data_IF_618246900346
#
_entry.id   IF_618246900346
#
_cell.length_a   1.000
_cell.length_b   1.000
_cell.length_c   1.000
_cell.angle_alpha   90.00
_cell.angle_beta   90.00
_cell.angle_gamma   90.00
#
_symmetry.space_group_name_H-M   'P 1'
#
loop_
_entity.id
_entity.type
_entity.pdbx_description
1 polymer ?
#
# COMPACT_ATOMS: atom_id res chain seq x y z
N UNK A 1 -72.41 31.97 18.77
CA UNK A 1 -72.50 30.79 19.41
C UNK A 1 -72.53 29.91 18.08
N UNK A 2 -71.30 29.51 17.66
CA UNK A 2 -70.72 28.34 16.47
C UNK A 2 -70.33 26.92 17.35
N UNK A 3 -71.11 25.73 17.01
CA UNK A 3 -70.29 24.95 17.76
C UNK A 3 -69.21 24.14 16.84
N UNK A 4 -68.31 24.24 17.42
CA UNK A 4 -67.06 22.98 16.81
C UNK A 4 -67.80 22.13 16.71
N UNK A 5 -67.38 21.25 15.54
CA UNK A 5 -67.40 19.68 15.34
C UNK A 5 -66.28 18.99 15.50
N UNK A 6 -66.14 18.14 16.70
CA UNK A 6 -65.33 16.90 16.53
C UNK A 6 -65.41 16.46 15.35
N UNK A 7 -64.44 16.09 14.74
CA UNK A 7 -63.84 14.85 13.50
C UNK A 7 -63.26 13.84 14.22
N UNK A 8 -63.76 13.08 14.50
CA UNK A 8 -63.76 11.89 14.71
C UNK A 8 -63.40 10.65 13.78
N UNK A 9 -61.66 10.72 13.87
CA UNK A 9 -60.74 9.64 13.19
C UNK A 9 -60.99 8.28 13.54
N UNK A 10 -61.52 7.72 12.88
CA UNK A 10 -62.20 5.98 12.67
C UNK A 10 -60.55 5.35 13.13
N UNK A 11 -60.68 4.00 13.51
CA UNK A 11 -59.45 3.40 13.79
C UNK A 11 -58.57 3.15 12.67
N UNK A 12 -59.34 3.21 11.34
CA UNK A 12 -58.43 2.42 10.06
C UNK A 12 -57.38 3.39 9.60
N UNK A 13 -57.18 4.67 10.13
CA UNK A 13 -56.24 5.83 9.66
C UNK A 13 -54.73 5.53 10.48
N UNK A 14 -55.23 4.58 11.61
CA UNK A 14 -53.92 4.67 12.93
C UNK A 14 -53.31 3.51 12.32
N UNK A 15 -53.77 2.34 11.42
CA UNK A 15 -53.18 1.52 11.25
C UNK A 15 -52.21 1.78 9.98
N UNK A 16 -52.45 2.41 8.99
CA UNK A 16 -51.51 2.86 8.05
C UNK A 16 -50.15 3.68 8.16
N UNK A 17 -50.24 4.03 9.01
CA UNK A 17 -49.15 4.56 9.61
C UNK A 17 -47.50 4.26 9.94
N UNK A 18 -48.43 2.97 10.66
CA UNK A 18 -47.22 2.02 11.25
C UNK A 18 -46.48 1.12 10.27
N UNK A 19 -47.01 0.95 8.84
CA UNK A 19 -46.67 0.34 7.99
C UNK A 19 -45.33 1.26 7.21
N UNK A 20 -45.64 2.40 7.01
CA UNK A 20 -44.67 3.25 6.58
C UNK A 20 -43.10 2.90 7.04
N UNK A 21 -43.31 3.21 8.32
CA UNK A 21 -42.05 3.15 9.54
C UNK A 21 -41.28 1.58 9.33
N UNK A 22 -41.70 0.84 8.88
CA UNK A 22 -41.10 -0.70 8.99
C UNK A 22 -40.14 -0.81 7.25
N UNK A 23 -40.17 0.50 6.70
CA UNK A 23 -39.63 -0.26 4.99
C UNK A 23 -38.37 0.48 5.27
N UNK A 24 -37.29 1.16 6.34
CA UNK A 24 -36.32 2.00 6.52
C UNK A 24 -35.05 1.25 6.69
N UNK A 25 -35.16 -0.09 7.23
CA UNK A 25 -34.49 -0.76 8.33
C UNK A 25 -33.51 -1.60 7.51
N UNK A 26 -31.92 -0.89 7.14
CA UNK A 26 -31.07 -1.34 7.15
C UNK A 26 -30.55 -2.04 5.84
N UNK A 27 -29.87 -0.97 4.78
CA UNK A 27 -28.69 -1.50 4.03
C UNK A 27 -27.82 -0.90 4.76
N UNK A 28 -27.15 -1.34 6.09
CA UNK A 28 -25.50 -1.08 6.52
C UNK A 28 -25.03 -1.84 5.51
N UNK A 29 -24.46 -1.12 4.58
CA UNK A 29 -23.28 -1.59 3.78
C UNK A 29 -22.68 -1.34 4.93
N UNK A 30 -21.97 -2.76 5.50
CA UNK A 30 -20.89 -3.10 6.38
C UNK A 30 -19.37 -2.78 5.31
N UNK A 31 -19.33 -1.36 5.29
CA UNK A 31 -18.08 -1.22 4.88
C UNK A 31 -16.96 -1.30 5.51
N UNK A 32 -16.95 -3.25 5.39
CA UNK A 32 -15.62 -4.12 5.68
C UNK A 32 -14.36 -3.18 5.51
N UNK A 33 -13.97 -2.17 5.96
CA UNK A 33 -12.38 -1.84 5.96
C UNK A 33 -11.47 -2.87 4.85
N UNK A 34 -11.63 -2.87 3.83
CA UNK A 34 -11.01 -4.06 2.61
C UNK A 34 -9.62 -4.25 3.33
N UNK A 35 -9.21 -5.20 4.05
CA UNK A 35 -7.74 -5.21 4.77
C UNK A 35 -7.13 -6.22 3.05
N UNK A 36 -5.57 -5.37 2.89
CA UNK A 36 -5.11 -6.09 2.42
C UNK A 36 -4.91 -7.73 1.63
N UNK A 37 -5.48 -8.30 0.94
CA UNK A 37 -4.74 -9.82 0.87
C UNK A 37 -3.49 -10.32 1.12
N UNK A 38 -3.25 -11.63 1.72
CA UNK A 38 -2.28 -12.06 2.08
C UNK A 38 -1.65 -12.78 1.24
N UNK A 39 -0.45 -13.18 1.11
CA UNK A 39 0.24 -13.59 -0.08
C UNK A 39 1.32 -13.12 -0.94
N UNK A 40 1.33 -13.35 -2.30
CA UNK A 40 2.43 -13.01 -2.94
C UNK A 40 2.21 -11.42 -3.33
N UNK A 41 2.81 -10.40 -3.08
CA UNK A 41 2.40 -9.02 -3.89
C UNK A 41 4.08 -8.41 -4.49
N UNK A 42 3.73 -8.10 -5.59
CA UNK A 42 4.73 -6.97 -6.27
C UNK A 42 4.71 -5.54 -5.90
N UNK A 43 5.78 -5.09 -6.04
CA UNK A 43 6.46 -3.70 -5.63
C UNK A 43 7.16 -2.97 -6.60
N UNK A 44 6.63 -2.06 -7.34
CA UNK A 44 6.77 -1.38 -8.05
C UNK A 44 7.48 0.23 -7.51
N UNK A 45 8.84 0.87 -7.74
CA UNK A 45 9.34 2.24 -6.91
C UNK A 45 9.81 2.93 -8.16
N UNK A 46 9.10 3.99 -8.03
CA UNK A 46 9.33 5.18 -8.91
C UNK A 46 9.91 6.36 -8.07
N UNK A 47 10.86 6.63 -7.98
CA UNK A 47 11.54 7.92 -7.73
C UNK A 47 11.03 9.15 -8.82
N UNK A 48 10.66 10.22 -8.44
CA UNK A 48 10.03 11.10 -8.57
C UNK A 48 11.50 12.15 -8.17
N UNK A 49 12.34 13.15 -8.60
CA UNK A 49 13.28 13.92 -8.69
C UNK A 49 14.43 13.34 -8.12
N UNK A 50 14.86 12.00 -8.45
CA UNK A 50 16.17 11.46 -8.27
C UNK A 50 17.03 11.70 -9.33
N UNK A 51 17.81 12.04 -8.88
CA UNK A 51 19.04 12.63 -9.99
C UNK A 51 19.21 12.31 -11.28
N UNK A 52 18.97 12.78 -12.46
CA UNK A 52 19.58 12.01 -13.77
C UNK A 52 20.98 10.89 -13.61
N UNK A 53 21.47 10.78 -12.80
CA UNK A 53 22.38 9.93 -12.12
C UNK A 53 21.99 8.32 -11.96
N UNK A 54 20.31 8.08 -11.41
CA UNK A 54 19.77 6.81 -11.41
C UNK A 54 19.78 6.41 -12.77
N UNK A 55 18.79 6.96 -13.72
CA UNK A 55 18.90 6.42 -14.82
C UNK A 55 20.05 6.01 -15.67
N UNK A 56 21.19 7.11 -15.72
CA UNK A 56 22.65 6.59 -15.78
C UNK A 56 23.01 5.74 -15.31
N UNK A 57 22.92 5.46 -13.99
CA UNK A 57 23.68 4.34 -13.24
C UNK A 57 23.05 2.96 -13.54
N UNK A 58 21.96 2.96 -13.91
CA UNK A 58 20.82 1.75 -14.33
C UNK A 58 21.71 1.67 -15.81
N UNK A 59 21.33 2.19 -17.12
CA UNK A 59 21.75 2.11 -17.63
C UNK A 59 23.09 1.46 -18.01
N UNK A 60 23.87 2.04 -17.15
CA UNK A 60 25.78 1.48 -16.97
C UNK A 60 25.48 0.47 -16.33
N UNK A 61 24.35 0.04 -15.42
CA UNK A 61 24.89 -1.31 -15.02
C UNK A 61 23.95 -2.68 -15.62
N UNK A 62 23.37 -1.89 -16.45
CA UNK A 62 22.60 -3.13 -17.40
C UNK A 62 23.75 -3.27 -18.74
N UNK A 63 24.19 -2.58 -18.95
CA UNK A 63 25.34 -2.35 -20.07
C UNK A 63 26.17 -3.43 -19.75
N UNK A 64 27.07 -3.98 -18.08
CA UNK A 64 27.51 -4.00 -17.53
C UNK A 64 27.54 -5.58 -17.76
N UNK A 65 25.96 -5.70 -17.00
CA UNK A 65 25.15 -7.31 -16.93
C UNK A 65 25.27 -7.31 -18.75
N UNK A 66 25.08 -6.62 -19.72
CA UNK A 66 25.10 -7.47 -21.12
C UNK A 66 26.17 -7.91 -21.69
N UNK A 67 27.52 -6.77 -21.03
CA UNK A 67 28.23 -7.64 -21.37
C UNK A 67 29.68 -8.95 -20.40
N UNK A 68 28.35 -9.37 -19.34
CA UNK A 68 29.07 -10.30 -18.55
C UNK A 68 29.00 -11.55 -19.70
N UNK A 69 29.87 -12.92 -19.02
CA UNK A 69 29.56 -14.29 -19.88
C UNK A 69 28.36 -14.73 -18.98
N UNK A 70 27.61 -15.57 -20.45
CA UNK A 70 26.13 -16.12 -19.92
C UNK A 70 26.06 -16.96 -18.68
N UNK A 71 27.10 -17.42 -18.16
CA UNK A 71 26.75 -18.46 -16.92
C UNK A 71 26.99 -17.91 -15.56
N UNK A 72 27.64 -16.58 -15.57
CA UNK A 72 27.65 -15.25 -14.42
C UNK A 72 26.70 -14.53 -14.40
N UNK A 73 25.77 -14.20 -15.62
CA UNK A 73 24.57 -13.28 -15.68
C UNK A 73 23.63 -14.33 -15.06
N UNK A 74 23.52 -15.64 -15.62
CA UNK A 74 22.65 -16.47 -14.82
C UNK A 74 22.77 -16.75 -13.59
N UNK A 75 24.03 -17.06 -12.75
CA UNK A 75 24.32 -17.13 -11.38
C UNK A 75 23.49 -15.56 -10.67
N UNK A 76 24.19 -14.18 -11.14
CA UNK A 76 23.04 -13.48 -10.44
C UNK A 76 22.01 -13.39 -10.93
N UNK A 77 21.24 -13.61 -12.02
CA UNK A 77 19.80 -13.56 -11.64
C UNK A 77 19.34 -14.49 -11.10
N UNK A 78 19.83 -15.51 -10.57
CA UNK A 78 19.32 -16.57 -9.81
C UNK A 78 19.31 -16.24 -8.60
N UNK A 79 20.39 -15.65 -7.69
CA UNK A 79 20.89 -14.80 -7.18
C UNK A 79 19.50 -13.39 -6.46
N UNK A 80 19.37 -12.81 -7.55
CA UNK A 80 18.48 -11.63 -7.72
C UNK A 80 16.98 -12.55 -7.48
N UNK A 81 16.58 -13.53 -8.25
CA UNK A 81 15.19 -14.20 -8.39
C UNK A 81 15.21 -14.15 -6.50
N UNK A 82 15.99 -15.29 -5.86
CA UNK A 82 15.68 -15.46 -4.85
C UNK A 82 15.85 -14.44 -3.63
N UNK A 83 15.88 -13.10 -3.85
CA UNK A 83 15.67 -12.05 -3.23
C UNK A 83 14.81 -11.36 -3.27
N UNK A 84 13.77 -11.86 -4.18
CA UNK A 84 12.53 -11.54 -5.14
C UNK A 84 12.53 -10.06 -5.96
N UNK A 85 13.96 -9.84 -6.29
CA UNK A 85 14.15 -8.88 -7.34
C UNK A 85 14.05 -9.28 -9.00
N UNK A 86 13.37 -8.39 -9.74
CA UNK A 86 13.40 -8.96 -11.11
C UNK A 86 14.39 -8.09 -12.01
N UNK A 87 15.47 -9.05 -12.50
CA UNK A 87 16.44 -7.92 -13.65
C UNK A 87 15.95 -7.61 -14.85
N UNK A 88 14.89 -7.49 -14.81
CA UNK A 88 14.51 -6.83 -15.95
C UNK A 88 13.56 -5.17 -15.73
N UNK A 89 13.63 -4.43 -14.34
CA UNK A 89 12.78 -3.78 -13.94
C UNK A 89 11.51 -3.53 -14.63
N UNK A 90 10.69 -2.77 -14.16
CA UNK A 90 8.84 -2.38 -14.44
C UNK A 90 9.12 -1.83 -15.61
N UNK A 91 8.30 -2.19 -16.81
CA UNK A 91 8.04 -1.80 -17.89
C UNK A 91 7.98 -0.29 -17.86
N UNK A 92 7.84 0.44 -16.68
CA UNK A 92 7.08 1.79 -16.42
C UNK A 92 8.73 2.34 -16.05
N UNK A 93 9.65 1.77 -16.17
CA UNK A 93 10.90 2.38 -15.48
C UNK A 93 11.48 2.26 -14.02
N UNK A 94 10.41 1.73 -12.81
CA UNK A 94 10.86 1.56 -11.73
C UNK A 94 11.76 -0.11 -11.07
N UNK A 95 12.33 -0.09 -9.99
CA UNK A 95 12.74 -1.26 -9.68
C UNK A 95 11.57 -2.14 -8.75
N UNK A 96 11.28 -3.40 -9.24
CA UNK A 96 10.22 -4.02 -8.93
C UNK A 96 10.44 -4.85 -8.01
N UNK A 97 10.19 -5.50 -6.82
CA UNK A 97 10.24 -6.54 -5.84
C UNK A 97 9.14 -7.40 -5.83
N UNK A 98 9.51 -8.53 -5.43
CA UNK A 98 8.22 -9.22 -4.54
C UNK A 98 8.70 -9.58 -3.00
N UNK A 99 7.38 -9.84 -2.63
CA UNK A 99 7.80 -9.47 -1.08
C UNK A 99 6.14 -10.73 -0.67
N UNK A 100 6.35 -11.58 0.15
CA UNK A 100 5.04 -12.18 0.72
C UNK A 100 4.68 -11.53 1.77
N UNK A 101 3.28 -11.08 1.94
CA UNK A 101 2.41 -10.30 3.40
C UNK A 101 1.65 -11.97 3.99
N UNK A 102 2.08 -11.81 5.68
CA UNK A 102 1.41 -12.79 6.08
C UNK A 102 -0.08 -11.99 6.27
N UNK A 103 -0.78 -13.04 6.98
CA UNK A 103 -2.04 -12.88 7.12
C UNK A 103 -2.32 -11.63 8.25
N UNK A 104 -1.16 -11.69 9.34
CA UNK A 104 -0.84 -10.96 10.68
C UNK A 104 -0.33 -9.45 9.73
N UNK A 105 0.45 -9.31 8.82
CA UNK A 105 0.75 -7.73 8.22
C UNK A 105 -0.42 -7.40 7.52
N UNK A 106 -1.22 -8.11 6.66
CA UNK A 106 -2.33 -7.71 6.02
C UNK A 106 -3.65 -7.65 6.92
N UNK A 107 -3.90 -8.11 8.27
CA UNK A 107 -5.16 -7.57 9.16
C UNK A 107 -4.76 -6.32 9.67
N UNK A 108 -3.40 -5.51 9.79
CA UNK A 108 -2.80 -4.81 10.35
C UNK A 108 -2.61 -3.71 9.16
N UNK A 109 -2.60 -3.84 7.85
CA UNK A 109 -2.29 -2.97 6.36
C UNK A 109 -0.69 -2.95 6.65
N UNK A 110 -0.21 -3.47 7.04
CA UNK A 110 1.54 -3.31 7.09
C UNK A 110 2.70 -3.78 6.22
N UNK A 111 3.12 -2.72 5.16
CA UNK A 111 3.68 -2.83 3.97
C UNK A 111 5.34 -3.37 4.79
N UNK A 112 5.93 -4.34 3.98
CA UNK A 112 6.94 -5.46 4.65
C UNK A 112 8.16 -3.85 4.24
N UNK A 113 8.69 -3.66 5.35
CA UNK A 113 9.66 -2.61 5.19
C UNK A 113 11.31 -3.53 5.40
N UNK A 114 12.45 -2.91 5.06
CA UNK A 114 13.27 -3.55 4.97
C UNK A 114 14.26 -3.31 6.55
N UNK A 115 14.94 -4.20 6.96
CA UNK A 115 15.13 -4.43 8.52
C UNK A 115 16.34 -2.67 8.60
N UNK A 116 16.02 -1.84 9.21
CA UNK A 116 16.40 -0.74 9.37
C UNK A 116 16.28 -0.09 10.82
N UNK A 117 17.30 0.57 11.45
CA UNK A 117 16.88 1.63 12.46
C UNK A 117 15.70 2.83 11.95
N UNK A 118 14.83 2.63 11.99
CA UNK A 118 13.76 3.40 11.27
C UNK A 118 12.37 3.20 12.38
N UNK A 119 11.86 4.25 13.17
CA UNK A 119 10.74 3.79 13.93
C UNK A 119 9.35 4.68 12.89
N UNK A 120 8.49 4.06 12.83
CA UNK A 120 7.41 4.17 11.77
C UNK A 120 5.90 4.06 12.88
N UNK A 121 5.28 5.36 12.15
CA UNK A 121 4.07 5.99 12.75
C UNK A 121 3.20 5.72 11.70
N UNK A 122 2.24 4.89 11.88
CA UNK A 122 0.77 4.55 10.72
C UNK A 122 -0.85 5.78 11.66
N UNK A 123 -1.10 6.24 10.46
CA UNK A 123 -2.82 6.93 11.22
C UNK A 123 -3.41 5.66 11.40
N UNK A 124 -4.98 5.77 12.03
CA UNK A 124 -5.81 5.15 11.63
C UNK A 124 -6.27 5.03 9.81
N UNK A 125 -6.62 4.00 9.49
CA UNK A 125 -6.95 3.83 8.08
C UNK A 125 -8.67 4.96 7.88
N UNK A 126 -8.45 6.00 6.65
CA UNK A 126 -9.88 6.58 6.97
C UNK A 126 -10.08 6.62 5.82
N UNK A 127 -11.54 5.62 5.25
CA UNK A 127 -12.09 5.23 4.02
C UNK A 127 -10.63 4.53 3.36
N UNK A 128 -10.23 4.59 2.01
CA UNK A 128 -9.44 4.12 1.24
C UNK A 128 -7.87 4.90 1.83
N UNK A 129 -7.69 5.36 2.78
CA UNK A 129 -5.98 5.66 3.04
C UNK A 129 -5.85 5.94 4.60
N UNK A 130 -4.61 6.01 4.38
CA UNK A 130 -4.13 5.71 5.54
C UNK A 130 -2.71 6.70 5.56
N UNK A 131 -2.20 7.75 6.64
CA UNK A 131 -1.56 8.10 6.18
C UNK A 131 0.09 7.50 7.21
N UNK A 132 1.41 7.76 6.61
CA UNK A 132 2.54 7.21 7.69
C UNK A 132 3.97 7.91 7.09
N UNK A 133 4.18 7.78 8.45
CA UNK A 133 5.59 8.55 8.95
C UNK A 133 6.76 7.41 9.21
N UNK A 134 7.68 8.12 8.66
CA UNK A 134 9.18 7.36 9.31
C UNK A 134 10.07 8.42 9.57
N UNK A 135 11.28 7.65 11.07
CA UNK A 135 12.51 8.25 11.26
C UNK A 135 13.35 7.21 11.49
N UNK A 136 14.47 7.51 10.32
CA UNK A 136 15.36 6.87 10.91
C UNK A 136 16.89 7.08 11.56
N UNK A 137 17.50 6.83 12.12
CA UNK A 137 19.03 7.31 12.69
C UNK A 137 20.13 6.77 11.88
N UNK A 138 19.91 5.86 10.89
CA UNK A 138 21.01 5.64 10.14
C UNK A 138 21.07 4.92 8.69
N UNK A 139 20.87 5.62 7.70
CA UNK A 139 21.32 7.01 7.64
C UNK A 139 20.46 7.84 8.49
N UNK A 140 20.31 9.21 8.48
CA UNK A 140 19.57 9.89 9.15
C UNK A 140 18.61 10.33 7.69
N UNK A 141 17.59 9.87 7.90
CA UNK A 141 16.22 10.61 7.31
C UNK A 141 15.12 10.29 7.66
N UNK A 142 13.84 11.43 7.04
CA UNK A 142 12.64 11.13 7.39
C UNK A 142 11.38 10.82 6.16
N UNK A 143 10.80 10.46 6.84
CA UNK A 143 9.45 10.27 5.43
C UNK A 143 8.28 10.34 6.26
N UNK A 144 7.19 11.39 4.98
CA UNK A 144 6.06 11.31 4.95
C UNK A 144 5.28 10.94 3.91
N UNK A 145 3.78 10.41 4.13
CA UNK A 145 3.31 9.90 2.72
C UNK A 145 2.12 9.17 3.59
N UNK A 146 1.54 8.90 2.33
CA UNK A 146 -0.22 8.64 2.15
C UNK A 146 -0.28 7.00 1.00
N UNK A 147 -1.18 6.09 1.78
CA UNK A 147 -0.81 5.17 1.53
C UNK A 147 -2.58 4.71 1.14
N UNK A 148 -3.28 4.74 -0.62
CA UNK A 148 -4.23 4.15 -0.58
C UNK A 148 -4.59 3.61 -1.22
N UNK A 149 -5.60 2.57 -0.70
CA UNK A 149 -6.08 1.32 -1.17
C UNK A 149 -7.33 1.35 -2.23
N UNK A 150 -6.66 0.67 -3.00
CA UNK A 150 -7.58 0.85 -4.90
C UNK A 150 -8.43 -0.46 -4.61
N UNK A 151 -8.12 -1.51 -4.15
CA UNK A 151 -8.77 -2.48 -3.93
C UNK A 151 -8.04 -3.25 -2.23
N UNK A 152 -8.53 -4.51 -1.87
CA UNK A 152 -7.51 -5.37 -1.29
C UNK A 152 -6.35 -6.43 -1.81
N UNK A 153 -6.69 -5.94 -3.47
CA UNK A 153 -4.95 -6.35 -3.98
C UNK A 153 -4.11 -5.32 -4.76
N UNK A 154 -4.88 -4.01 -4.59
CA UNK A 154 -3.71 -2.92 -5.00
C UNK A 154 -3.83 -2.05 -4.04
N UNK A 155 -2.85 -1.33 -4.01
CA UNK A 155 -2.40 0.28 -3.21
C UNK A 155 -1.43 0.93 -4.26
N UNK A 156 -1.86 2.17 -3.65
CA UNK A 156 -0.37 3.06 -4.40
C UNK A 156 0.18 4.36 -2.99
N UNK A 157 1.52 4.40 -3.03
CA UNK A 157 1.69 4.98 -1.56
C UNK A 157 2.67 5.64 -2.15
N UNK A 158 2.49 7.16 -1.97
CA UNK A 158 3.43 8.56 -2.50
C UNK A 158 3.70 9.00 -0.87
N UNK A 159 5.13 9.43 -1.04
CA UNK A 159 5.83 9.53 0.14
C UNK A 159 6.89 10.62 -0.12
N UNK A 160 7.62 11.64 0.60
CA UNK A 160 8.58 12.85 0.69
C UNK A 160 9.27 12.21 1.82
N UNK A 161 10.75 11.91 1.20
CA UNK A 161 11.79 11.53 1.92
C UNK A 161 12.92 12.50 1.91
N UNK A 162 13.38 13.10 3.29
CA UNK A 162 14.22 13.87 3.26
C UNK A 162 15.71 13.51 3.94
N UNK A 163 16.48 12.87 3.14
CA UNK A 163 18.03 12.08 3.76
C UNK A 163 18.72 12.92 3.94
N UNK A 164 19.73 12.83 4.78
CA UNK A 164 21.16 13.76 4.92
C UNK A 164 22.68 12.64 4.89
N UNK A 165 22.31 11.76 4.14
CA UNK A 165 23.32 10.43 4.13
C UNK A 165 23.93 10.95 3.14
N UNK A 166 24.42 12.19 2.56
CA UNK A 166 25.66 12.80 1.59
C UNK A 166 26.20 14.31 2.63
N UNK A 167 25.44 14.22 3.57
CA UNK A 167 25.62 15.34 4.55
C UNK A 167 25.15 16.73 4.25
N UNK A 168 23.91 17.00 3.01
CA UNK A 168 23.04 18.22 2.71
C UNK A 168 22.12 17.38 2.64
N UNK A 169 20.86 17.73 3.61
CA UNK A 169 19.43 17.22 3.50
C UNK A 169 18.85 17.54 1.87
N UNK A 170 18.59 16.22 0.97
CA UNK A 170 17.79 16.18 0.09
C UNK A 170 16.73 15.49 -0.12
N UNK A 171 15.83 16.26 -0.63
CA UNK A 171 14.03 16.10 -0.83
C UNK A 171 14.15 15.18 -2.04
N UNK A 172 13.58 13.43 -2.12
CA UNK A 172 13.19 12.94 -2.90
C UNK A 172 11.63 12.59 -2.48
N UNK A 173 11.01 12.49 -3.85
CA UNK A 173 9.24 11.90 -3.64
C UNK A 173 9.48 10.08 -4.14
N UNK A 174 8.81 9.79 -3.69
CA UNK A 174 8.96 8.02 -4.07
C UNK A 174 7.31 7.78 -3.89
N UNK A 175 7.04 7.27 -5.11
CA UNK A 175 5.99 6.88 -5.62
C UNK A 175 6.06 4.91 -5.41
N UNK A 176 5.40 4.00 -5.00
CA UNK A 176 4.89 2.71 -4.92
C UNK A 176 3.79 2.41 -4.90
N UNK A 177 3.94 1.56 -5.57
CA UNK A 177 2.64 0.69 -6.32
C UNK A 177 2.84 -0.87 -5.93
N UNK A 178 1.89 -1.28 -5.07
CA UNK A 178 2.07 -2.72 -4.16
C UNK A 178 0.66 -3.05 -5.17
N UNK A 179 0.87 -4.69 -5.91
CA UNK A 179 -0.29 -5.41 -6.81
C UNK A 179 -0.07 -6.77 -6.22
N UNK A 180 -1.09 -7.83 -5.82
CA UNK A 180 -1.38 -8.87 -5.06
C UNK A 180 -1.16 -9.91 -6.73
N UNK A 181 -0.48 -10.86 -6.46
CA UNK A 181 -0.03 -11.95 -7.85
C UNK A 181 -0.96 -12.68 -7.20
N UNK A 182 -0.79 -13.55 -5.99
CA UNK A 182 -1.29 -15.18 -5.58
C UNK A 182 -1.17 -15.21 -3.83
N UNK A 183 -2.11 -15.94 -3.95
CA UNK A 183 -2.41 -16.51 -2.01
C UNK A 183 -0.96 -17.37 -1.74
N UNK A 184 -0.33 -18.01 -2.62
CA UNK A 184 0.39 -19.04 -2.35
C UNK A 184 1.97 -18.04 -2.73
N UNK A 185 3.03 -17.53 -1.75
CA UNK A 185 4.26 -17.16 -1.76
C UNK A 185 5.00 -17.69 -2.62
N UNK A 186 4.71 -18.90 -2.69
CA UNK A 186 5.93 -19.77 -3.37
C UNK A 186 7.29 -19.79 -2.80
N UNK A 187 8.41 -19.63 -3.09
CA UNK A 187 10.00 -19.52 -2.79
C UNK A 187 10.35 -18.34 -2.13
N UNK A 188 9.20 -17.63 -2.06
CA UNK A 188 9.72 -15.81 -1.56
C UNK A 188 8.98 -15.79 0.30
N UNK A 189 10.24 -15.87 0.90
CA UNK A 189 9.76 -16.39 2.23
C UNK A 189 9.19 -14.74 2.60
N UNK A 190 8.36 -14.78 3.64
CA UNK A 190 8.26 -13.49 4.17
C UNK A 190 9.03 -12.88 5.21
N UNK A 191 8.93 -11.39 4.79
CA UNK A 191 9.70 -10.49 5.80
C UNK A 191 9.17 -10.35 6.76
N UNK A 192 9.90 -10.09 8.22
CA UNK A 192 9.71 -10.16 8.83
C UNK A 192 8.99 -8.52 9.08
N UNK A 193 7.76 -8.68 9.83
CA UNK A 193 6.97 -7.71 10.11
C UNK A 193 7.97 -6.40 10.74
N UNK A 194 8.17 -5.15 10.34
CA UNK A 194 8.94 -3.83 11.23
C UNK A 194 8.77 -4.35 12.74
N UNK A 195 9.57 -4.00 13.32
CA UNK A 195 9.97 -3.82 14.69
C UNK A 195 8.78 -3.00 15.47
N UNK A 196 8.07 -2.99 16.56
CA UNK A 196 7.22 -2.17 17.35
C UNK A 196 8.34 -1.75 17.84
#
# INVERSE_FOLDING_TARGET
MVPFAFFDTGPAMKQLLCITLAATLGIAFDAAAQSMKPGLWEFSFKMQNGSVDMDKARAEMQKQMASMPPEQRKMMEDVMAKRGMSPGGSASGGTTTQACITKEMAERNEVPSQKSDCKTTTSPRMGNSMKMSFVCANPPSTGEGELTFASPELFTMKMQVTSAARGTPEKTSMEQTGKWLAADCGSVKPTAAPAK
#
